data_IF_014371595995
#
_entry.id   IF_014371595995
#
_cell.length_a   1.000
_cell.length_b   1.000
_cell.length_c   1.000
_cell.angle_alpha   90.00
_cell.angle_beta   90.00
_cell.angle_gamma   90.00
#
_symmetry.space_group_name_H-M   'P 1'
#
loop_
_entity.id
_entity.type
_entity.pdbx_description
1 polymer ?
#
# COMPACT_ATOMS: atom_id res chain seq x y z
N UNK A 1 -32.09 -7.60 -14.36
CA UNK A 1 -30.79 -8.48 -14.38
C UNK A 1 -30.59 -8.42 -13.33
N UNK A 2 -29.95 -10.05 -13.24
CA UNK A 2 -29.69 -11.06 -11.82
C UNK A 2 -29.27 -10.13 -10.82
N UNK A 3 -30.55 -10.25 -9.46
CA UNK A 3 -29.95 -10.10 -8.06
C UNK A 3 -29.84 -11.23 -7.79
N UNK A 4 -28.57 -11.95 -7.61
CA UNK A 4 -28.02 -13.03 -7.20
C UNK A 4 -28.92 -13.38 -5.56
N UNK A 5 -29.50 -14.51 -5.31
CA UNK A 5 -30.11 -14.00 -3.50
C UNK A 5 -28.85 -14.98 -2.98
N UNK A 6 -28.39 -14.37 -1.73
CA UNK A 6 -27.41 -15.06 -0.64
C UNK A 6 -28.29 -15.62 -0.06
N UNK A 7 -28.18 -16.97 -0.88
CA UNK A 7 -29.26 -17.95 0.01
C UNK A 7 -28.64 -19.15 1.06
N UNK A 8 -27.46 -19.11 1.23
CA UNK A 8 -26.06 -20.38 1.75
C UNK A 8 -26.10 -19.91 2.93
N UNK A 9 -26.12 -19.01 4.03
CA UNK A 9 -25.79 -19.21 5.47
C UNK A 9 -26.44 -18.87 6.60
N UNK A 10 -27.49 -18.10 6.46
CA UNK A 10 -28.85 -18.21 7.27
C UNK A 10 -29.39 -19.31 7.62
N UNK A 11 -29.69 -19.98 6.52
CA UNK A 11 -30.22 -21.36 6.68
C UNK A 11 -29.33 -22.03 7.66
N UNK A 12 -28.41 -22.19 8.19
CA UNK A 12 -27.48 -22.72 8.87
C UNK A 12 -28.18 -22.49 10.25
N UNK A 13 -27.75 -21.29 10.45
CA UNK A 13 -28.02 -20.79 11.81
C UNK A 13 -29.47 -21.11 12.41
N UNK A 14 -30.60 -20.82 11.51
CA UNK A 14 -31.80 -21.19 11.92
C UNK A 14 -32.09 -22.74 11.91
N UNK A 15 -31.56 -23.50 11.13
CA UNK A 15 -31.34 -25.26 11.37
C UNK A 15 -30.98 -25.44 12.65
N UNK A 16 -29.67 -25.07 12.63
CA UNK A 16 -29.28 -25.38 14.16
C UNK A 16 -29.58 -24.81 15.66
N UNK A 17 -30.37 -23.96 15.71
CA UNK A 17 -31.66 -23.31 16.65
C UNK A 17 -32.30 -24.65 16.47
N UNK A 18 -33.20 -24.88 15.50
CA UNK A 18 -34.33 -25.76 15.18
C UNK A 18 -33.79 -26.83 15.81
N UNK A 19 -33.09 -27.40 15.55
CA UNK A 19 -32.04 -28.42 16.07
C UNK A 19 -31.99 -28.71 17.37
N UNK A 20 -31.53 -27.64 18.24
CA UNK A 20 -31.36 -27.31 19.79
C UNK A 20 -32.43 -27.13 20.46
N UNK A 21 -33.67 -26.47 19.95
CA UNK A 21 -35.03 -26.62 21.20
C UNK A 21 -35.74 -27.83 20.76
N UNK A 22 -35.50 -28.60 19.10
CA UNK A 22 -36.15 -29.96 19.35
C UNK A 22 -35.37 -30.77 20.52
N UNK A 23 -33.98 -30.84 20.65
CA UNK A 23 -32.86 -32.01 21.28
C UNK A 23 -33.41 -31.35 22.99
N UNK A 24 -33.49 -30.14 23.43
CA UNK A 24 -34.37 -29.86 24.52
C UNK A 24 -35.61 -30.06 25.42
N UNK A 25 -36.38 -30.11 24.24
CA UNK A 25 -37.63 -30.64 24.47
C UNK A 25 -37.64 -32.37 24.36
N UNK A 26 -36.74 -32.47 23.70
CA UNK A 26 -37.08 -34.27 23.94
C UNK A 26 -36.51 -34.63 25.59
N UNK A 27 -35.18 -34.35 25.38
CA UNK A 27 -34.81 -34.56 26.86
C UNK A 27 -35.64 -33.58 27.84
N UNK A 28 -36.35 -32.95 28.13
CA UNK A 28 -37.28 -32.62 28.87
C UNK A 28 -38.36 -33.71 28.96
N UNK A 29 -39.08 -34.28 27.58
CA UNK A 29 -39.98 -35.13 27.52
C UNK A 29 -39.41 -36.28 28.13
N UNK A 30 -38.21 -37.27 28.05
CA UNK A 30 -37.05 -38.44 28.02
C UNK A 30 -37.23 -37.99 29.67
N UNK A 31 -36.89 -36.94 30.84
CA UNK A 31 -36.69 -36.78 32.06
C UNK A 31 -38.46 -36.67 32.69
N UNK A 32 -39.43 -36.24 32.11
CA UNK A 32 -40.83 -36.26 32.68
C UNK A 32 -41.25 -38.21 32.68
N UNK A 33 -40.50 -38.54 31.59
CA UNK A 33 -40.90 -39.41 31.87
C UNK A 33 -40.00 -41.12 32.32
N UNK A 34 -39.18 -39.75 33.38
CA UNK A 34 -38.11 -41.24 33.51
C UNK A 34 -38.88 -41.26 34.93
N UNK A 35 -39.51 -42.82 34.97
CA UNK A 35 -40.08 -43.83 36.00
C UNK A 35 -39.71 -42.85 37.23
N UNK A 36 -40.99 -42.49 38.14
CA UNK A 36 -40.80 -42.55 39.43
C UNK A 36 -40.56 -43.53 40.22
N UNK A 37 -39.55 -43.48 41.00
CA UNK A 37 -38.69 -44.19 41.68
C UNK A 37 -39.33 -45.45 42.38
N UNK A 38 -38.88 -46.89 42.23
CA UNK A 38 -39.87 -47.87 42.38
C UNK A 38 -40.80 -48.38 43.50
N UNK A 39 -41.05 -47.76 44.62
CA UNK A 39 -40.82 -48.52 46.09
C UNK A 39 -42.29 -47.96 46.70
N UNK A 40 -42.73 -46.51 46.29
CA UNK A 40 -44.10 -46.51 47.29
C UNK A 40 -45.41 -46.02 46.58
N UNK A 41 -45.68 -45.82 45.19
CA UNK A 41 -47.05 -45.39 44.50
C UNK A 41 -47.34 -46.42 43.57
N UNK A 42 -48.87 -46.94 44.40
CA UNK A 42 -49.51 -47.69 43.10
C UNK A 42 -49.52 -47.32 41.70
N UNK A 43 -49.41 -48.55 40.56
CA UNK A 43 -49.13 -48.20 39.60
C UNK A 43 -49.92 -47.43 38.59
N UNK A 44 -51.63 -47.28 39.47
CA UNK A 44 -52.78 -46.95 38.43
C UNK A 44 -52.00 -45.12 39.08
N UNK A 45 -51.83 -44.93 39.91
CA UNK A 45 -51.64 -43.77 39.95
C UNK A 45 -50.25 -42.81 39.40
N UNK A 46 -49.46 -43.84 39.26
CA UNK A 46 -48.28 -43.05 38.30
C UNK A 46 -48.53 -43.13 36.69
N UNK A 47 -49.37 -43.78 35.94
CA UNK A 47 -49.83 -43.81 35.01
C UNK A 47 -51.13 -42.73 34.66
N UNK A 48 -51.66 -42.77 36.22
CA UNK A 48 -52.53 -41.64 35.79
C UNK A 48 -51.67 -40.23 35.71
N UNK A 49 -50.65 -40.12 36.89
CA UNK A 49 -49.93 -38.73 37.11
C UNK A 49 -48.82 -38.73 35.48
N UNK A 50 -48.46 -39.95 35.40
CA UNK A 50 -47.50 -39.97 33.47
C UNK A 50 -48.93 -39.38 32.75
N UNK A 51 -50.08 -40.06 32.34
CA UNK A 51 -50.96 -39.55 31.15
C UNK A 51 -50.84 -38.00 31.82
N UNK A 52 -51.37 -37.08 32.88
CA UNK A 52 -51.51 -35.90 32.73
C UNK A 52 -50.35 -34.92 32.75
N UNK A 53 -49.15 -35.58 33.40
CA UNK A 53 -47.80 -34.52 32.80
C UNK A 53 -47.74 -34.46 31.52
N UNK A 54 -48.05 -35.65 30.55
CA UNK A 54 -47.65 -35.56 29.49
C UNK A 54 -48.71 -34.88 28.48
N UNK A 55 -49.91 -34.74 29.15
CA UNK A 55 -51.05 -34.31 28.11
C UNK A 55 -50.92 -32.21 28.55
N UNK A 56 -50.37 -31.97 29.97
CA UNK A 56 -50.02 -30.71 29.55
C UNK A 56 -48.63 -30.75 29.23
N UNK A 57 -47.35 -31.15 29.45
CA UNK A 57 -46.20 -31.15 28.66
C UNK A 57 -46.76 -30.79 26.82
N UNK A 58 -47.92 -31.85 26.01
CA UNK A 58 -48.24 -31.80 24.93
C UNK A 58 -48.59 -30.74 24.30
N UNK A 59 -49.42 -29.83 25.65
CA UNK A 59 -50.38 -28.84 25.21
C UNK A 59 -49.47 -27.85 25.31
N UNK A 60 -48.56 -27.41 25.99
CA UNK A 60 -47.74 -26.25 26.16
C UNK A 60 -46.74 -26.55 25.20
N UNK A 61 -45.85 -27.15 24.55
CA UNK A 61 -44.86 -27.77 24.03
C UNK A 61 -45.16 -28.21 22.67
N UNK A 62 -46.57 -27.71 21.69
CA UNK A 62 -46.84 -28.30 20.81
C UNK A 62 -45.67 -27.67 19.64
N UNK A 63 -46.07 -28.34 18.17
CA UNK A 63 -44.89 -27.88 17.15
C UNK A 63 -45.15 -26.81 16.78
N UNK A 64 -46.37 -25.99 16.96
CA UNK A 64 -46.40 -24.58 16.63
C UNK A 64 -45.71 -23.30 17.80
N UNK A 65 -45.93 -23.95 19.14
CA UNK A 65 -44.89 -23.32 20.36
C UNK A 65 -43.48 -22.88 19.75
N UNK A 66 -43.15 -24.40 19.52
CA UNK A 66 -41.66 -24.71 19.01
C UNK A 66 -40.86 -23.79 17.87
N UNK A 67 -42.09 -23.59 16.83
CA UNK A 67 -41.90 -23.14 15.74
C UNK A 67 -41.55 -21.38 16.02
N UNK A 68 -42.74 -21.02 17.11
CA UNK A 68 -42.67 -19.12 17.33
C UNK A 68 -41.63 -19.18 18.32
N UNK A 69 -40.90 -20.06 19.27
CA UNK A 69 -40.26 -20.08 19.93
C UNK A 69 -38.64 -20.39 19.16
N UNK A 70 -38.32 -20.84 18.37
CA UNK A 70 -37.40 -21.10 16.93
C UNK A 70 -36.97 -19.22 16.60
N UNK A 71 -38.35 -19.57 15.99
CA UNK A 71 -38.48 -17.77 15.08
C UNK A 71 -38.20 -16.67 16.20
N UNK A 72 -38.55 -16.47 17.55
CA UNK A 72 -38.15 -15.77 18.27
C UNK A 72 -37.26 -15.60 18.73
N UNK A 73 -36.44 -16.66 19.23
CA UNK A 73 -34.76 -16.76 18.96
C UNK A 73 -33.82 -16.32 18.06
N UNK A 74 -34.45 -16.99 16.67
CA UNK A 74 -33.59 -16.15 15.53
C UNK A 74 -33.59 -14.64 15.16
N UNK A 75 -34.68 -13.94 15.29
CA UNK A 75 -34.93 -12.81 15.40
C UNK A 75 -34.13 -11.87 16.62
N UNK A 76 -34.04 -12.57 17.99
CA UNK A 76 -33.09 -11.80 19.10
C UNK A 76 -31.58 -11.69 18.62
N UNK A 77 -30.83 -12.87 17.61
CA UNK A 77 -30.04 -13.38 17.89
C UNK A 77 -29.41 -12.30 16.58
N UNK A 78 -30.27 -11.99 15.30
CA UNK A 78 -30.49 -11.57 14.03
C UNK A 78 -30.39 -9.87 14.93
N UNK A 79 -30.94 -9.47 15.45
CA UNK A 79 -30.97 -8.42 16.31
C UNK A 79 -29.35 -7.80 16.91
N UNK A 80 -29.43 -8.96 17.98
CA UNK A 80 -27.89 -9.42 18.60
C UNK A 80 -26.44 -8.89 17.64
N UNK A 81 -26.25 -9.86 17.03
CA UNK A 81 -25.24 -10.17 15.47
C UNK A 81 -25.55 -8.20 14.55
N UNK A 82 -26.68 -7.87 14.69
CA UNK A 82 -26.60 -6.65 13.62
C UNK A 82 -25.89 -5.57 14.85
N UNK A 83 -26.52 -5.34 16.32
CA UNK A 83 -25.64 -4.46 17.34
C UNK A 83 -24.43 -4.68 17.65
N UNK A 84 -24.00 -6.03 17.43
CA UNK A 84 -22.57 -6.08 17.53
C UNK A 84 -21.35 -5.87 16.66
N UNK A 85 -21.86 -5.86 15.46
CA UNK A 85 -21.57 -5.34 14.14
C UNK A 85 -21.64 -3.98 14.36
N UNK A 86 -22.25 -3.26 14.86
CA UNK A 86 -22.56 -2.00 15.20
C UNK A 86 -21.54 -1.71 15.81
N UNK A 87 -21.20 -2.43 16.68
CA UNK A 87 -19.97 -2.07 18.06
C UNK A 87 -18.49 -2.36 17.63
N UNK A 88 -18.65 -3.42 16.28
CA UNK A 88 -17.21 -4.01 16.26
C UNK A 88 -17.06 -2.75 15.39
N UNK A 89 -17.89 -2.57 13.77
CA UNK A 89 -17.14 -1.56 13.26
C UNK A 89 -17.15 -0.10 14.31
N UNK A 90 -17.59 -0.09 15.00
CA UNK A 90 -17.40 1.59 16.09
C UNK A 90 -15.67 1.20 16.57
N UNK A 91 -15.33 0.01 16.86
CA UNK A 91 -14.28 -0.71 17.15
C UNK A 91 -12.79 -0.65 16.34
N UNK A 92 -13.46 -1.31 15.10
CA UNK A 92 -12.21 -0.95 13.88
C UNK A 92 -12.55 0.80 13.37
N UNK A 93 -12.11 1.54 14.24
CA UNK A 93 -11.64 2.87 13.82
C UNK A 93 -10.44 2.99 13.28
N UNK A 94 -9.28 1.91 13.13
CA UNK A 94 -8.02 1.82 12.72
C UNK A 94 -8.38 2.32 10.59
N UNK A 95 -7.96 3.43 11.18
CA UNK A 95 -8.24 3.63 8.96
C UNK A 95 -8.86 2.91 8.13
N UNK A 96 -10.29 3.01 7.48
CA UNK A 96 -10.51 2.28 6.62
C UNK A 96 -9.75 1.81 5.45
N UNK A 97 -9.73 0.59 5.08
CA UNK A 97 -8.51 -0.03 4.05
C UNK A 97 -8.86 0.44 3.08
N UNK A 98 -9.81 1.09 2.60
CA UNK A 98 -9.71 1.62 0.97
C UNK A 98 -9.30 3.61 1.23
N UNK A 99 -8.45 3.63 2.13
CA UNK A 99 -8.21 4.88 2.47
C UNK A 99 -6.33 4.50 2.69
N UNK A 100 -6.06 3.71 2.56
CA UNK A 100 -4.53 2.93 2.46
C UNK A 100 -4.34 2.44 1.12
N UNK A 101 -3.75 2.86 0.66
CA UNK A 101 -3.04 2.40 -0.70
C UNK A 101 -3.21 1.13 -0.51
N UNK A 102 -3.26 0.73 -2.10
CA UNK A 102 -2.67 -0.28 -2.75
C UNK A 102 -1.54 -1.51 -2.49
N UNK A 103 -0.76 -0.52 -2.44
CA UNK A 103 0.78 -1.22 -2.00
C UNK A 103 0.72 -1.66 -0.21
N UNK A 104 0.70 -0.50 0.09
CA UNK A 104 0.39 -0.84 2.03
C UNK A 104 -0.55 -1.46 2.53
N UNK A 105 -1.96 -2.20 1.72
CA UNK A 105 -2.96 -3.33 1.52
C UNK A 105 -1.77 -4.76 1.66
N UNK A 106 -1.56 -4.62 0.22
CA UNK A 106 -0.78 -5.77 0.02
C UNK A 106 0.44 -5.98 1.52
N UNK A 107 0.96 -5.45 2.13
CA UNK A 107 1.83 -5.63 3.45
C UNK A 107 0.83 -5.84 4.00
N UNK A 108 -0.22 -5.51 4.93
CA UNK A 108 -0.97 -6.13 5.90
C UNK A 108 -1.71 -7.34 5.61
N UNK A 109 -2.07 -7.81 4.14
CA UNK A 109 -2.54 -9.15 4.14
C UNK A 109 -2.02 -10.16 4.06
N UNK A 110 -0.69 -10.11 3.56
CA UNK A 110 0.52 -11.44 3.43
C UNK A 110 1.72 -11.04 4.13
N UNK A 111 1.82 -11.55 5.36
CA UNK A 111 3.34 -11.54 6.27
C UNK A 111 4.11 -12.22 5.51
N UNK A 112 3.85 -12.97 4.02
CA UNK A 112 4.98 -13.61 3.30
C UNK A 112 5.77 -12.39 2.28
N UNK A 113 7.13 -12.50 2.88
CA UNK A 113 8.24 -10.97 1.62
C UNK A 113 7.36 -11.04 0.38
N UNK A 114 7.32 -9.97 0.33
CA UNK A 114 6.84 -8.88 -0.97
C UNK A 114 8.11 -9.61 -1.91
N UNK A 115 8.84 -9.64 -1.82
CA UNK A 115 10.24 -10.27 -2.90
C UNK A 115 9.53 -11.77 -3.76
N UNK A 116 8.86 -12.31 -2.84
CA UNK A 116 8.41 -13.48 -3.76
C UNK A 116 7.15 -13.24 -4.50
N UNK A 117 6.22 -12.62 -4.71
CA UNK A 117 4.88 -12.42 -5.10
C UNK A 117 4.22 -11.30 -6.43
N UNK A 118 5.44 -10.74 -6.82
CA UNK A 118 5.68 -9.74 -7.41
C UNK A 118 5.67 -8.44 -7.16
N UNK A 119 6.91 -7.68 -7.57
CA UNK A 119 7.81 -6.95 -7.07
C UNK A 119 6.70 -5.52 -6.27
N UNK A 120 7.22 -4.74 -5.29
CA UNK A 120 7.02 -3.83 -4.64
C UNK A 120 6.99 -2.71 -5.89
N UNK A 121 6.14 -2.12 -6.69
CA UNK A 121 6.24 -0.60 -7.27
C UNK A 121 6.92 0.65 -6.31
N UNK A 122 7.98 1.39 -6.13
CA UNK A 122 8.22 2.02 -5.60
C UNK A 122 7.33 3.44 -5.82
N UNK A 123 7.33 3.76 -6.93
CA UNK A 123 6.13 5.01 -7.05
C UNK A 123 5.31 4.66 -6.25
N UNK A 124 4.03 3.53 -6.98
CA UNK A 124 3.20 3.73 -5.70
C UNK A 124 2.97 3.27 -4.44
N UNK A 125 4.36 3.13 -3.71
CA UNK A 125 4.40 2.97 -2.55
C UNK A 125 4.77 4.32 -2.07
N UNK A 126 5.05 5.36 -2.85
CA UNK A 126 5.29 6.89 -2.81
C UNK A 126 4.28 7.70 -2.42
N UNK A 127 3.34 6.93 -3.94
CA UNK A 127 2.11 7.71 -3.78
C UNK A 127 1.16 7.41 -2.50
N UNK A 128 1.38 6.43 -2.20
CA UNK A 128 0.46 6.10 -1.16
C UNK A 128 0.70 6.23 0.50
N UNK A 129 2.15 6.55 0.64
CA UNK A 129 2.67 7.74 2.03
C UNK A 129 2.27 9.07 1.91
N UNK A 130 1.90 9.66 0.50
CA UNK A 130 1.62 10.96 0.86
C UNK A 130 0.33 11.04 1.20
N UNK A 131 -0.68 9.76 0.40
CA UNK A 131 -1.69 9.83 0.83
C UNK A 131 -1.87 9.46 2.30
N UNK A 132 -1.62 8.94 3.13
CA UNK A 132 -1.53 8.54 4.33
C UNK A 132 -2.10 9.74 5.12
N UNK A 133 -3.29 10.05 6.18
CA UNK A 133 -3.51 10.21 6.82
C UNK A 133 -3.07 11.35 8.34
N UNK A 134 -2.80 12.13 8.56
CA UNK A 134 -2.27 12.79 9.82
C UNK A 134 -3.77 12.32 11.01
N UNK A 135 -3.29 11.61 12.10
CA UNK A 135 -4.04 11.37 12.79
C UNK A 135 -3.91 11.98 13.92
N UNK A 136 -4.93 12.83 15.03
CA UNK A 136 -4.59 13.88 15.48
C UNK A 136 -5.93 13.87 16.73
N UNK A 137 -5.08 13.52 17.97
CA UNK A 137 -6.76 13.16 19.11
C UNK A 137 -7.02 14.90 19.21
N UNK A 138 -8.13 14.95 19.26
CA UNK A 138 -9.03 16.16 19.51
C UNK A 138 -9.16 15.65 20.77
N UNK A 139 -8.29 16.99 21.53
CA UNK A 139 -7.95 17.60 23.00
C UNK A 139 -9.40 17.79 23.38
N UNK A 140 -10.58 18.17 22.77
CA UNK A 140 -12.13 18.58 23.14
C UNK A 140 -13.20 17.62 23.52
N UNK A 141 -12.42 16.20 23.95
CA UNK A 141 -13.47 15.64 24.70
C UNK A 141 -12.64 15.12 26.03
N UNK A 142 -13.23 15.96 27.20
CA UNK A 142 -13.30 15.76 28.58
C UNK A 142 -13.20 14.07 28.52
N UNK A 143 -11.70 13.51 29.29
CA UNK A 143 -11.65 12.34 29.66
C UNK A 143 -13.14 12.26 30.64
N UNK A 144 -13.80 10.88 29.82
CA UNK A 144 -15.00 9.92 30.46
C UNK A 144 -14.52 8.85 29.64
N UNK A 145 -13.57 8.21 29.42
CA UNK A 145 -12.82 7.03 29.09
C UNK A 145 -11.36 7.15 28.66
N UNK A 146 -11.04 6.62 29.42
CA UNK A 146 -9.27 6.81 29.57
C UNK A 146 -8.63 6.34 28.38
N UNK A 147 -8.06 7.27 27.50
CA UNK A 147 -7.07 6.33 26.34
C UNK A 147 -5.88 6.47 27.31
N UNK A 148 -5.22 5.18 27.38
CA UNK A 148 -4.29 4.91 27.74
C UNK A 148 -3.23 5.80 27.57
N UNK A 149 -2.07 6.44 28.00
CA UNK A 149 -0.76 7.28 27.58
C UNK A 149 -0.19 6.40 27.02
N UNK A 150 -0.63 5.08 26.76
CA UNK A 150 0.26 4.54 25.47
C UNK A 150 -0.38 4.84 24.28
N UNK A 151 -1.61 5.04 24.00
CA UNK A 151 -2.69 4.72 22.65
C UNK A 151 -1.86 6.43 22.42
N UNK A 152 -1.72 7.49 23.14
CA UNK A 152 -1.07 8.86 22.81
C UNK A 152 -0.09 8.82 22.48
N UNK A 153 0.87 7.94 22.68
CA UNK A 153 2.38 7.84 22.50
C UNK A 153 2.73 7.12 21.04
N UNK A 154 1.27 6.15 20.92
CA UNK A 154 2.04 5.46 19.62
C UNK A 154 1.11 6.30 18.57
N UNK A 155 0.11 6.84 18.79
CA UNK A 155 -0.01 8.11 17.68
C UNK A 155 1.35 8.84 17.48
N UNK A 156 1.52 9.47 18.27
CA UNK A 156 2.86 10.40 17.86
C UNK A 156 3.95 9.50 17.35
N UNK A 157 4.15 8.41 17.72
CA UNK A 157 5.12 7.44 16.27
C UNK A 157 4.86 7.48 15.36
N UNK A 158 3.58 6.84 15.39
CA UNK A 158 3.12 7.10 13.81
C UNK A 158 3.08 8.40 12.95
N UNK A 159 2.75 9.45 13.76
CA UNK A 159 2.86 10.72 13.25
C UNK A 159 4.07 11.43 12.76
N UNK A 160 5.28 10.54 13.69
CA UNK A 160 6.67 11.02 13.66
C UNK A 160 7.41 10.33 12.43
N UNK A 161 6.65 8.74 12.09
CA UNK A 161 7.41 7.75 11.44
C UNK A 161 6.21 8.07 9.81
N UNK A 162 5.38 8.80 9.85
CA UNK A 162 4.99 9.34 8.44
C UNK A 162 5.50 10.37 8.35
N UNK A 163 5.83 11.70 8.97
CA UNK A 163 6.65 12.44 8.76
C UNK A 163 8.23 12.26 8.18
N UNK A 164 8.74 11.12 8.47
CA UNK A 164 10.05 10.44 7.91
C UNK A 164 9.66 10.15 7.03
N UNK A 165 8.68 9.38 6.24
CA UNK A 165 8.80 8.76 5.70
C UNK A 165 8.53 9.63 3.89
N UNK A 166 7.62 10.60 4.57
CA UNK A 166 7.39 11.83 3.55
C UNK A 166 8.99 12.22 3.08
N UNK A 167 9.51 12.69 3.86
CA UNK A 167 10.93 13.68 3.81
C UNK A 167 11.68 12.07 3.03
N UNK A 168 11.87 10.77 3.69
CA UNK A 168 12.60 10.00 2.50
C UNK A 168 11.86 10.20 0.82
N UNK A 169 10.46 10.12 0.87
CA UNK A 169 10.09 10.19 -0.33
C UNK A 169 10.84 11.70 -1.42
N UNK A 170 10.36 12.51 -0.98
CA UNK A 170 10.80 13.66 -1.27
C UNK A 170 12.50 13.58 -1.67
N UNK A 171 13.54 12.91 -0.88
CA UNK A 171 14.58 12.97 -1.22
C UNK A 171 15.00 11.87 -2.57
N UNK A 172 14.25 10.98 -2.87
CA UNK A 172 13.83 10.36 -3.78
C UNK A 172 13.78 11.16 -5.01
N UNK A 173 12.85 11.46 -5.07
CA UNK A 173 12.27 12.81 -5.81
C UNK A 173 13.41 13.60 -6.37
N UNK A 174 13.64 14.28 -5.20
CA UNK A 174 15.52 15.28 -5.56
C UNK A 174 16.38 14.55 -6.47
N UNK A 175 16.81 13.32 -5.81
CA UNK A 175 17.73 12.52 -6.20
C UNK A 175 17.64 11.82 -7.44
N UNK A 176 16.30 11.48 -8.52
CA UNK A 176 16.06 11.03 -9.58
C UNK A 176 16.29 12.16 -10.38
N UNK A 177 15.88 13.58 -10.14
CA UNK A 177 16.07 15.05 -10.92
C UNK A 177 17.04 14.73 -11.00
N UNK A 178 18.37 14.92 -10.02
CA UNK A 178 19.32 15.29 -10.09
C UNK A 178 20.37 14.10 -10.68
N UNK A 179 20.01 12.60 -10.60
CA UNK A 179 20.63 11.53 -11.42
C UNK A 179 20.19 11.61 -13.05
N UNK A 180 19.10 12.45 -13.59
CA UNK A 180 19.10 12.93 -14.77
C UNK A 180 20.03 13.62 -15.38
N UNK A 181 20.18 14.44 -14.65
CA UNK A 181 21.40 16.08 -15.02
C UNK A 181 22.65 15.19 -14.82
N UNK A 182 22.87 14.46 -14.05
CA UNK A 182 24.29 13.37 -14.24
C UNK A 182 24.77 12.82 -15.09
N UNK A 183 23.39 12.34 -15.81
CA UNK A 183 23.18 11.35 -16.39
C UNK A 183 23.56 12.37 -18.16
N UNK A 184 22.68 13.12 -18.27
CA UNK A 184 22.86 14.05 -19.45
C UNK A 184 25.00 14.56 -19.78
N UNK A 185 24.78 15.21 -18.13
CA UNK A 185 26.94 15.27 -17.87
C UNK A 185 27.81 14.25 -18.03
N UNK A 186 27.12 13.01 -18.21
CA UNK A 186 28.05 11.89 -18.49
C UNK A 186 28.12 11.59 -19.49
N UNK A 187 26.72 11.74 -20.47
CA UNK A 187 26.70 11.33 -21.72
C UNK A 187 27.47 12.38 -22.93
N UNK A 188 27.59 13.80 -22.51
CA UNK A 188 28.23 14.24 -22.92
C UNK A 188 30.23 14.53 -23.09
N UNK A 189 29.94 13.60 -21.49
CA UNK A 189 31.61 13.96 -21.46
C UNK A 189 32.23 12.31 -22.52
N UNK A 190 31.24 11.39 -22.39
CA UNK A 190 31.22 9.85 -23.45
C UNK A 190 31.29 10.80 -25.21
N UNK A 191 30.70 11.49 -25.52
CA UNK A 191 30.10 11.79 -26.68
C UNK A 191 31.87 12.80 -27.27
N UNK A 192 32.61 13.92 -26.05
CA UNK A 192 33.56 14.30 -25.95
C UNK A 192 34.64 13.44 -26.21
N UNK A 193 35.19 12.04 -25.80
CA UNK A 193 35.58 10.90 -25.66
C UNK A 193 35.65 10.23 -26.84
N UNK A 194 34.49 10.09 -27.56
CA UNK A 194 34.13 9.37 -29.01
C UNK A 194 35.07 10.72 -29.75
N UNK A 195 34.77 11.86 -29.80
CA UNK A 195 35.16 12.50 -30.71
C UNK A 195 36.52 12.56 -30.59
N UNK A 196 37.55 13.29 -29.25
CA UNK A 196 38.56 12.88 -29.14
C UNK A 196 39.04 11.48 -30.09
N UNK A 197 38.94 10.52 -29.70
CA UNK A 197 38.95 9.06 -30.62
C UNK A 197 39.31 9.25 -31.76
N UNK A 198 38.22 9.49 -32.32
CA UNK A 198 37.43 9.40 -33.96
C UNK A 198 38.40 10.31 -34.69
N UNK A 199 39.00 11.63 -33.66
CA UNK A 199 39.71 12.95 -34.55
C UNK A 199 41.14 12.51 -34.40
N UNK A 200 41.88 11.87 -33.43
CA UNK A 200 42.94 11.87 -32.83
C UNK A 200 43.71 10.11 -32.64
N UNK A 201 42.57 9.70 -33.43
CA UNK A 201 43.00 7.92 -33.18
C UNK A 201 41.86 7.44 -31.50
N UNK A 202 41.56 5.39 -31.54
CA UNK A 202 41.04 5.11 -31.37
C UNK A 202 41.72 4.85 -29.35
N UNK A 203 43.32 4.71 -30.03
CA UNK A 203 44.16 4.68 -28.73
C UNK A 203 44.33 6.16 -28.00
N UNK A 204 43.37 7.00 -28.10
CA UNK A 204 43.88 8.69 -27.51
C UNK A 204 43.06 8.48 -26.69
N UNK A 205 42.85 8.34 -25.34
CA UNK A 205 41.89 8.78 -24.31
C UNK A 205 42.23 10.07 -24.15
N UNK A 206 40.71 11.05 -23.32
CA UNK A 206 41.02 12.20 -22.65
C UNK A 206 42.09 12.31 -21.95
N UNK A 207 42.37 11.63 -21.00
CA UNK A 207 43.86 11.63 -20.18
C UNK A 207 45.17 11.90 -20.77
N UNK A 208 45.34 11.53 -22.23
CA UNK A 208 45.86 11.67 -22.86
C UNK A 208 46.28 13.01 -23.56
N UNK A 209 44.87 13.23 -24.02
CA UNK A 209 44.84 14.38 -25.33
C UNK A 209 44.97 15.62 -24.54
N UNK A 210 44.13 15.95 -23.17
CA UNK A 210 44.03 16.76 -22.17
C UNK A 210 45.53 17.62 -22.21
N UNK A 211 46.61 17.44 -21.26
CA UNK A 211 47.44 17.32 -21.48
C UNK A 211 48.82 18.36 -22.34
N UNK A 212 48.46 16.93 -23.53
CA UNK A 212 48.51 17.60 -24.78
C UNK A 212 48.08 18.45 -25.66
N UNK A 213 46.82 19.20 -25.09
CA UNK A 213 45.97 20.35 -25.87
C UNK A 213 46.46 21.41 -25.72
N UNK A 214 46.89 21.70 -24.48
CA UNK A 214 47.83 23.25 -24.43
C UNK A 214 49.33 23.22 -25.50
N UNK A 215 49.91 22.19 -25.51
CA UNK A 215 51.06 22.11 -26.47
C UNK A 215 50.56 22.32 -27.48
N UNK A 216 49.74 21.83 -28.13
CA UNK A 216 48.91 21.61 -29.68
C UNK A 216 48.46 23.05 -30.11
N UNK A 217 47.69 23.78 -28.78
CA UNK A 217 47.41 25.27 -28.92
C UNK A 217 48.40 26.10 -29.23
N UNK A 218 49.30 26.21 -28.02
CA UNK A 218 50.76 27.09 -28.07
C UNK A 218 51.52 26.90 -29.75
N UNK A 219 51.62 25.73 -29.83
CA UNK A 219 52.08 25.21 -31.34
C UNK A 219 51.62 26.25 -32.68
N UNK A 220 49.82 25.59 -32.68
CA UNK A 220 49.22 26.17 -33.50
C UNK A 220 49.05 27.83 -33.21
N UNK A 221 49.22 28.55 -32.36
CA UNK A 221 49.46 29.80 -31.79
C UNK A 221 50.25 30.30 -32.48
N UNK A 222 51.81 29.91 -32.39
CA UNK A 222 52.84 30.36 -33.07
C UNK A 222 52.96 30.24 -34.15
N UNK A 223 52.60 29.10 -35.09
CA UNK A 223 52.60 29.10 -36.20
C UNK A 223 51.78 29.92 -36.92
N UNK A 224 50.67 30.39 -36.58
CA UNK A 224 49.60 31.80 -37.07
C UNK A 224 50.37 32.88 -36.51
N UNK A 225 50.94 32.96 -35.22
CA UNK A 225 51.79 34.02 -35.32
C UNK A 225 52.62 34.24 -36.27
N UNK A 226 53.52 32.90 -36.61
CA UNK A 226 54.55 33.43 -37.97
C UNK A 226 54.32 33.70 -38.99
N UNK A 227 53.02 32.73 -39.23
CA UNK A 227 52.18 33.49 -40.48
C UNK A 227 51.76 35.02 -40.52
N UNK A 228 51.62 35.48 -39.80
CA UNK A 228 51.31 36.58 -39.09
C UNK A 228 52.42 37.70 -39.83
N UNK A 229 53.60 37.30 -38.80
CA UNK A 229 54.79 38.13 -39.16
C UNK A 229 55.35 37.88 -40.44
N UNK A 230 54.99 36.41 -41.15
CA UNK A 230 55.46 36.50 -42.48
C UNK A 230 54.67 37.50 -43.34
N UNK A 231 53.25 37.49 -43.24
CA UNK A 231 51.91 38.46 -43.85
C UNK A 231 52.80 39.83 -43.74
N UNK A 232 52.95 40.37 -42.54
CA UNK A 232 53.18 41.56 -42.10
C UNK A 232 54.75 42.07 -42.65
N UNK A 233 55.58 40.92 -42.82
CA UNK A 233 56.95 40.98 -43.41
C UNK A 233 57.11 41.15 -44.82
N UNK A 234 55.59 40.16 -45.65
CA UNK A 234 55.79 40.52 -46.80
C UNK A 234 55.23 42.70 -47.67
N UNK A 235 55.96 42.82 -48.50
CA UNK A 235 55.99 43.75 -48.76
C UNK A 235 54.10 44.29 -48.78
N UNK A 236 53.68 45.64 -48.32
CA UNK A 236 52.45 46.33 -48.50
C UNK A 236 51.23 46.34 -49.19
N UNK A 237 51.46 45.45 -50.43
CA UNK A 237 50.88 46.01 -51.88
C UNK A 237 50.52 44.40 -52.46
N UNK A 238 50.39 42.92 -51.94
CA UNK A 238 50.43 42.02 -53.21
C UNK A 238 49.01 41.24 -53.25
N UNK A 239 48.22 41.24 -54.09
CA UNK A 239 46.80 40.58 -53.76
C UNK A 239 46.92 39.24 -52.35
N UNK A 240 47.72 38.54 -52.94
CA UNK A 240 47.44 37.06 -52.01
C UNK A 240 47.78 37.35 -50.39
N UNK A 241 48.14 38.65 -49.85
CA UNK A 241 48.46 38.78 -48.75
C UNK A 241 46.74 39.13 -48.23
N UNK A 242 45.81 40.06 -49.34
CA UNK A 242 44.17 40.45 -48.75
C UNK A 242 43.48 38.97 -49.15
N UNK A 243 43.61 38.41 -49.89
CA UNK A 243 43.33 37.07 -49.98
C UNK A 243 43.13 35.72 -49.01
N UNK A 244 44.40 36.15 -48.35
CA UNK A 244 45.22 35.11 -47.13
C UNK A 244 44.26 35.75 -45.77
N UNK A 245 43.98 37.17 -45.60
CA UNK A 245 43.81 37.87 -44.89
C UNK A 245 42.37 37.76 -44.45
N UNK A 246 41.30 37.76 -45.84
CA UNK A 246 40.53 37.03 -45.72
C UNK A 246 39.95 35.82 -45.80
N UNK A 247 40.73 34.90 -45.84
CA UNK A 247 40.73 33.59 -45.41
C UNK A 247 40.65 33.32 -44.15
N UNK A 248 41.89 34.15 -43.49
CA UNK A 248 41.63 33.87 -42.18
C UNK A 248 40.62 34.23 -41.15
N UNK A 249 39.71 35.78 -42.14
CA UNK A 249 38.76 36.68 -41.21
C UNK A 249 37.57 35.95 -41.79
N UNK A 250 37.25 34.83 -42.56
CA UNK A 250 36.49 33.79 -42.72
C UNK A 250 36.40 32.55 -42.08
N UNK A 251 37.14 31.90 -42.07
CA UNK A 251 37.43 31.14 -40.73
C UNK A 251 37.45 31.56 -39.67
N UNK A 252 37.63 32.41 -38.94
CA UNK A 252 37.27 32.63 -37.77
C UNK A 252 35.70 33.62 -37.58
N UNK A 253 35.09 34.00 -38.63
CA UNK A 253 33.49 34.41 -38.77
C UNK A 253 32.51 33.55 -39.15
N UNK A 254 32.99 32.58 -39.72
CA UNK A 254 31.65 31.75 -39.99
C UNK A 254 31.40 30.93 -38.65
N UNK A 255 30.57 31.19 -37.64
CA UNK A 255 29.98 30.34 -37.11
C UNK A 255 28.86 29.51 -37.79
#
# INVERSE_FOLDING_TARGET
>A
MNSTKPQGKNDTTFNTISKFVEEQCQKIEERNNSKFDKEEIPLEIQELINQEVTKVFNNKVNRVTKDILVTRIYELEVAWKIQKLKDVTRFIGDIPKYSVGTELNKKLENQESLVSRGGVSLINLMVDVYNLPVIVIRNNVETTTGLEDNEQQLLEEYNNVRKSLIKQCKLIEISEGELDVMKEAADKVRSLENVVKETYGSNCDLQEYLPKFFQMLHESLDEMRDLLEQLIKSSNTSPERRQMIEKILSEFNNK
#
